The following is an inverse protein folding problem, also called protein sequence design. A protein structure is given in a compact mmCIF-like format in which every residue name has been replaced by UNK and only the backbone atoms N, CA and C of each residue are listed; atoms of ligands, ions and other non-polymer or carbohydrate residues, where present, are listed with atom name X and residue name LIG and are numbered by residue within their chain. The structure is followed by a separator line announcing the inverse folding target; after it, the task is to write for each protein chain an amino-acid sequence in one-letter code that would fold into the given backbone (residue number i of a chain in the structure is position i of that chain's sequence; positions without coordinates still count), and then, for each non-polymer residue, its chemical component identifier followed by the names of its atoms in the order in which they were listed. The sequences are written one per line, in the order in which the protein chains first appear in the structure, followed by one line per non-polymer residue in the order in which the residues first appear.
data_IF_361089898615
#
_entry.id   IF_361089898615
#
_cell.length_a   1.000
_cell.length_b   1.000
_cell.length_c   1.000
_cell.angle_alpha   90.00
_cell.angle_beta   90.00
_cell.angle_gamma   90.00
#
_symmetry.space_group_name_H-M   'P 1'
#
loop_
_entity.id
_entity.type
_entity.pdbx_description
1 polymer ?
#
# COMPACT_ATOMS: atom_id res chain seq x y z
N UNK A 1 -7.78 19.95 1.23
CA UNK A 1 -6.73 19.93 1.63
C UNK A 1 -5.86 18.42 1.94
N UNK A 2 -4.94 18.24 0.70
CA UNK A 2 -4.21 16.48 0.28
C UNK A 2 -3.96 15.91 1.50
N UNK A 3 -3.93 14.70 2.04
CA UNK A 3 -3.40 13.98 3.11
C UNK A 3 -1.71 14.51 3.08
N UNK A 4 -1.01 14.08 1.81
CA UNK A 4 0.46 14.30 1.16
C UNK A 4 0.96 16.17 0.95
N UNK A 5 0.10 16.96 1.73
CA UNK A 5 0.63 18.13 1.37
C UNK A 5 1.80 18.79 1.97
N UNK A 6 1.98 17.99 3.23
CA UNK A 6 3.25 18.46 3.33
C UNK A 6 4.40 17.78 2.88
N UNK A 7 4.64 16.72 1.77
CA UNK A 7 5.44 15.77 1.68
C UNK A 7 6.13 15.52 0.26
N UNK A 8 7.41 15.78 0.63
CA UNK A 8 8.00 15.82 -1.35
C UNK A 8 7.42 15.01 -2.11
N UNK A 9 7.97 14.78 -3.39
CA UNK A 9 7.63 13.68 -4.44
C UNK A 9 8.59 12.59 -3.78
N UNK A 10 9.76 13.16 -3.13
CA UNK A 10 10.88 11.82 -2.98
C UNK A 10 10.44 11.35 -1.89
N UNK A 11 9.78 12.26 -0.81
CA UNK A 11 9.31 11.42 0.07
C UNK A 11 8.31 10.23 0.43
N UNK A 12 7.19 10.70 -0.51
CA UNK A 12 6.12 9.73 -1.15
C UNK A 12 6.76 8.51 -1.69
N UNK A 13 7.75 8.64 -2.23
CA UNK A 13 8.13 7.76 -3.69
C UNK A 13 8.87 6.21 -2.32
N UNK A 14 9.55 6.95 -1.66
CA UNK A 14 10.05 6.33 -0.08
C UNK A 14 8.93 5.95 0.62
N UNK A 15 7.99 6.24 1.14
CA UNK A 15 6.67 5.64 1.33
C UNK A 15 6.37 4.77 0.64
N UNK A 16 5.89 5.41 -0.51
CA UNK A 16 5.28 3.49 -1.55
C UNK A 16 6.19 2.66 -1.08
N UNK A 17 7.62 3.05 -1.40
CA UNK A 17 8.24 1.74 -1.47
C UNK A 17 8.51 0.78 -0.26
N UNK A 18 8.27 1.49 1.33
CA UNK A 18 8.59 0.78 2.28
C UNK A 18 6.67 0.13 2.47
N UNK A 19 5.97 0.78 2.25
CA UNK A 19 4.58 -0.18 2.37
C UNK A 19 4.47 -1.05 1.49
N UNK A 20 5.39 -0.80 0.02
CA UNK A 20 5.10 -2.15 -1.06
C UNK A 20 6.01 -3.08 -0.23
N UNK A 21 7.38 -2.76 0.92
CA UNK A 21 8.07 -4.13 0.97
C UNK A 21 7.15 -4.11 2.40
N UNK A 22 6.36 -3.83 2.79
CA UNK A 22 5.72 -4.24 4.20
C UNK A 22 4.58 -5.39 3.64
N UNK A 23 4.15 -4.85 2.52
CA UNK A 23 3.15 -5.89 2.06
C UNK A 23 3.12 -6.59 1.33
N UNK A 24 3.92 -6.70 1.08
CA UNK A 24 5.46 -8.10 0.33
C UNK A 24 5.71 -8.85 1.33
N UNK A 25 5.95 -8.39 2.55
CA UNK A 25 6.79 -9.36 3.23
C UNK A 25 4.99 -10.09 4.33
N UNK A 26 4.36 -9.46 4.32
CA UNK A 26 3.38 -9.87 4.37
C UNK A 26 2.50 -11.22 3.39
N UNK A 27 2.56 -10.57 2.77
CA UNK A 27 2.00 -11.81 1.75
C UNK A 27 2.80 -12.86 1.62
N UNK A 28 3.73 -12.46 1.56
CA UNK A 28 4.89 -14.14 1.34
C UNK A 28 5.11 -14.44 2.71
N UNK A 29 5.13 -14.10 4.12
CA UNK A 29 5.60 -14.66 5.10
C UNK A 29 4.37 -15.40 5.61
N UNK A 30 4.47 -16.72 6.78
CA UNK A 30 3.66 -17.37 7.19
C UNK A 30 2.52 -16.13 7.79
N UNK A 31 1.73 -16.79 7.44
CA UNK A 31 0.05 -16.49 7.60
C UNK A 31 -0.62 -16.94 8.86
N UNK A 32 0.27 -18.23 9.29
CA UNK A 32 -0.10 -18.67 10.27
C UNK A 32 0.84 -19.34 11.07
N UNK A 33 1.17 -19.37 12.39
CA UNK A 33 2.33 -19.78 12.80
C UNK A 33 1.61 -20.72 14.10
N UNK A 34 1.87 -21.90 14.36
CA UNK A 34 1.20 -22.95 15.42
C UNK A 34 2.53 -23.12 16.31
N UNK A 35 2.41 -22.43 17.82
CA UNK A 35 2.71 -22.41 19.20
C UNK A 35 2.63 -22.76 19.89
N UNK A 36 3.03 -24.20 20.70
CA UNK A 36 2.38 -24.86 21.48
C UNK A 36 0.86 -25.13 21.57
N UNK A 37 1.16 -25.68 20.34
CA UNK A 37 -0.76 -26.37 19.88
C UNK A 37 -2.02 -25.24 19.77
N UNK A 38 -1.35 -23.67 19.78
CA UNK A 38 -2.00 -22.98 19.16
C UNK A 38 -1.99 -22.67 17.61
N UNK A 39 -2.76 -22.22 17.27
CA UNK A 39 -3.00 -21.68 16.12
C UNK A 39 -2.65 -20.12 16.06
N UNK A 40 -1.61 -19.20 15.72
CA UNK A 40 -1.84 -17.79 15.65
C UNK A 40 -1.91 -17.31 14.21
N UNK A 41 -3.04 -16.83 13.86
CA UNK A 41 -3.36 -16.47 12.36
C UNK A 41 -2.90 -14.91 12.80
N UNK A 42 -1.78 -14.65 12.04
CA UNK A 42 -1.47 -13.03 11.84
C UNK A 42 -2.35 -12.32 10.70
N UNK A 43 -3.65 -11.54 11.86
CA UNK A 43 -4.38 -10.47 11.11
C UNK A 43 -3.23 -9.59 10.14
N UNK A 44 -3.18 -9.74 9.04
CA UNK A 44 -2.14 -9.42 7.98
C UNK A 44 -3.66 -8.18 7.30
N UNK A 45 -3.27 -6.18 7.87
CA UNK A 45 -4.14 -5.58 7.34
C UNK A 45 -3.59 -5.33 6.46
N UNK A 46 -3.49 -6.09 5.05
CA UNK A 46 -3.31 -5.59 4.33
C UNK A 46 -3.82 -5.00 3.02
N UNK A 47 -5.52 -5.05 3.52
CA UNK A 47 -6.33 -3.74 2.93
C UNK A 47 -6.04 -2.23 3.56
N UNK A 48 -5.98 -2.19 4.70
CA UNK A 48 -5.00 -0.85 4.89
C UNK A 48 -3.67 -0.61 3.86
N UNK A 49 -3.01 -1.42 3.69
CA UNK A 49 -1.49 -1.31 3.12
C UNK A 49 -1.75 -0.94 1.71
N UNK A 50 -3.31 -1.59 1.40
CA UNK A 50 -3.19 -1.48 0.32
C UNK A 50 -4.35 0.35 -0.63
N UNK A 51 -4.58 0.48 0.54
CA UNK A 51 -5.96 1.75 0.29
C UNK A 51 -4.42 2.66 0.31
N UNK A 52 -3.74 2.93 1.76
CA UNK A 52 -2.73 3.51 1.47
C UNK A 52 -1.62 4.07 0.34
N UNK A 53 -1.21 2.64 -0.33
CA UNK A 53 -0.50 2.58 -1.46
C UNK A 53 -1.41 3.43 -2.71
N UNK A 54 -2.39 3.13 -2.54
CA UNK A 54 -3.80 3.82 -3.29
C UNK A 54 -3.56 5.36 -3.41
N UNK A 55 -3.66 5.94 -2.69
CA UNK A 55 -3.30 7.52 -2.02
C UNK A 55 -2.46 7.93 -2.74
N UNK A 56 -1.11 7.17 -2.53
CA UNK A 56 -0.02 7.46 -2.73
C UNK A 56 0.70 7.77 -3.81
N UNK A 57 0.12 6.50 -4.73
CA UNK A 57 0.23 6.71 -6.51
C UNK A 57 -1.05 7.48 -6.67
N UNK A 58 -2.08 7.73 -6.57
CA UNK A 58 -2.74 8.93 -6.85
C UNK A 58 -1.88 10.46 -6.54
N UNK A 59 -1.62 10.78 -5.91
CA UNK A 59 -0.94 11.72 -4.99
C UNK A 59 0.01 12.48 -6.10
N UNK A 60 0.83 11.05 -6.24
CA UNK A 60 2.40 11.08 -7.41
C UNK A 60 1.73 11.33 -8.86
N UNK A 61 0.80 10.71 -9.01
CA UNK A 61 0.00 10.88 -10.42
C UNK A 61 -0.47 12.17 -11.15
N UNK A 62 -1.07 12.65 -9.96
CA UNK A 62 -1.66 14.51 -9.50
C UNK A 62 -0.56 15.52 -10.16
N UNK A 63 0.52 15.42 -9.31
CA UNK A 63 1.82 15.95 -8.78
C UNK A 63 2.41 15.98 -10.64
N UNK A 64 2.53 15.03 -10.86
CA UNK A 64 3.46 14.24 -12.63
C UNK A 64 2.66 14.61 -13.73
N UNK A 65 0.97 15.39 -13.75
CA UNK A 65 0.01 15.46 -14.45
C UNK A 65 0.04 14.67 -14.84
N UNK A 66 -0.16 13.53 -14.95
CA UNK A 66 -0.58 11.69 -15.43
C UNK A 66 -2.07 12.58 -15.15
N UNK A 67 -2.68 12.04 -16.52
CA UNK A 67 -4.38 12.24 -16.09
C UNK A 67 -4.39 10.79 -15.12
N UNK A 68 -5.40 10.77 -14.46
CA UNK A 68 -6.03 9.11 -13.89
C UNK A 68 -6.52 8.69 -14.51
N UNK A 69 -5.50 7.57 -15.33
CA UNK A 69 -6.46 6.27 -15.97
C UNK A 69 -7.85 5.85 -15.24
N UNK A 70 -9.12 6.26 -15.27
CA UNK A 70 -10.06 6.00 -14.82
C UNK A 70 -10.26 3.90 -15.11
N UNK A 71 -10.98 3.88 -14.82
CA UNK A 71 -11.26 2.20 -14.97
C UNK A 71 -11.68 2.02 -16.09
N UNK A 72 -11.35 0.87 -16.97
CA UNK A 72 -11.37 0.16 -18.17
C UNK A 72 -12.29 -0.71 -17.75
N UNK A 73 -13.48 -0.24 -18.38
CA UNK A 73 -15.02 -1.10 -18.08
C UNK A 73 -14.67 -1.80 -19.27
N UNK A 74 -14.26 -3.22 -19.14
CA UNK A 74 -14.53 -4.23 -20.18
C UNK A 74 -15.85 -4.19 -20.32
N UNK A 75 -16.43 -4.51 -21.70
CA UNK A 75 -18.17 -4.65 -21.74
C UNK A 75 -17.84 -5.64 -22.45
#
# INVERSE_FOLDING_TARGET
MGLYRHSTDQELQQLRGKLFASLHERLTGPTSATVNGRGVQYQQRTDELRRELADIDAELNRRAGVPLRGPIYLV
#
